data_IF_459536707281
#
_entry.id   IF_459536707281
#
_cell.length_a   1.000
_cell.length_b   1.000
_cell.length_c   1.000
_cell.angle_alpha   90.00
_cell.angle_beta   90.00
_cell.angle_gamma   90.00
#
_symmetry.space_group_name_H-M   'P 1'
#
loop_
_entity.id
_entity.type
_entity.pdbx_description
1 polymer ?
#
# COMPACT_ATOMS: atom_id res chain seq x y z
N UNK A 1 3.72 9.02 -3.10
CA UNK A 1 5.70 8.86 -3.93
C UNK A 1 6.62 8.99 -2.84
N UNK A 2 6.39 10.12 -1.74
CA UNK A 2 7.96 10.36 -0.49
C UNK A 2 7.75 8.86 0.11
N UNK A 3 6.69 8.47 0.37
CA UNK A 3 7.08 6.95 1.17
C UNK A 3 7.44 5.96 0.47
N UNK A 4 7.22 5.61 -0.68
CA UNK A 4 7.91 5.08 -1.82
C UNK A 4 9.55 5.07 -1.74
N UNK A 5 9.74 6.17 -1.70
CA UNK A 5 11.25 6.52 -1.72
C UNK A 5 12.16 6.20 -0.42
N UNK A 6 11.26 6.53 0.64
CA UNK A 6 11.81 6.17 1.81
C UNK A 6 12.41 4.76 2.11
N UNK A 7 11.01 4.04 1.51
CA UNK A 7 10.85 2.21 1.73
C UNK A 7 11.86 2.13 0.95
N UNK A 8 12.38 2.69 -0.17
CA UNK A 8 13.45 2.21 -1.00
C UNK A 8 14.80 2.49 -0.42
N UNK A 9 15.16 3.48 0.16
CA UNK A 9 16.19 3.89 1.13
C UNK A 9 16.19 2.71 2.15
N UNK A 10 14.88 2.36 2.94
CA UNK A 10 15.48 1.23 3.93
C UNK A 10 16.36 0.19 3.30
N UNK A 11 15.39 0.10 2.21
CA UNK A 11 15.75 -1.19 1.57
C UNK A 11 17.50 -1.18 0.83
N UNK A 12 17.70 -0.37 0.30
CA UNK A 12 19.01 -0.04 -0.33
C UNK A 12 19.65 0.15 1.71
N UNK A 13 19.70 0.35 2.57
CA UNK A 13 20.64 1.10 3.54
C UNK A 13 20.29 -0.55 4.18
N UNK A 14 19.79 -1.31 4.08
CA UNK A 14 19.66 -2.51 5.03
C UNK A 14 20.90 -3.88 5.07
N UNK A 15 21.22 -3.39 4.19
CA UNK A 15 23.28 -4.54 4.02
C UNK A 15 24.14 -3.65 4.66
N UNK A 16 24.40 -2.25 4.67
CA UNK A 16 25.03 -1.41 5.08
C UNK A 16 25.68 -1.25 6.90
N UNK A 17 26.50 -1.75 7.06
CA UNK A 17 27.40 -2.27 8.72
C UNK A 17 26.15 -1.20 9.24
N UNK A 18 26.45 0.06 9.44
CA UNK A 18 25.66 0.90 10.07
C UNK A 18 24.48 1.84 9.64
N UNK A 19 24.35 2.30 8.59
CA UNK A 19 23.32 3.13 8.06
C UNK A 19 22.23 2.37 8.51
N UNK A 20 21.86 0.85 8.30
CA UNK A 20 20.90 -0.08 8.99
C UNK A 20 20.35 0.48 10.15
N UNK A 21 21.37 1.19 10.87
CA UNK A 21 20.50 1.27 12.08
C UNK A 21 19.18 3.01 12.10
N UNK A 22 19.05 3.43 10.92
CA UNK A 22 18.44 4.39 10.91
C UNK A 22 17.25 4.40 10.64
N UNK A 23 17.10 2.61 10.07
CA UNK A 23 15.79 1.98 9.75
C UNK A 23 14.40 2.48 10.21
N UNK A 24 14.31 2.11 11.35
CA UNK A 24 13.74 2.18 12.35
C UNK A 24 13.11 4.01 12.42
N UNK A 25 14.68 4.95 12.59
CA UNK A 25 13.92 6.34 11.85
C UNK A 25 13.42 6.90 11.35
N UNK A 26 13.50 6.14 9.84
CA UNK A 26 13.19 6.59 8.47
C UNK A 26 11.74 5.34 8.56
N UNK A 27 11.72 4.67 9.59
CA UNK A 27 10.08 4.20 10.01
C UNK A 27 9.05 5.35 10.60
N UNK A 28 9.87 5.71 11.42
CA UNK A 28 9.23 6.58 12.28
C UNK A 28 8.74 7.66 11.33
N UNK A 29 9.30 8.40 10.67
CA UNK A 29 9.57 9.57 9.53
C UNK A 29 8.32 9.11 8.45
N UNK A 30 8.01 7.65 8.15
CA UNK A 30 7.10 7.58 7.15
C UNK A 30 5.91 7.63 7.60
N UNK A 31 5.97 7.13 8.91
CA UNK A 31 4.81 6.69 9.60
C UNK A 31 4.22 8.14 9.78
N UNK A 32 4.87 9.17 11.08
CA UNK A 32 4.66 9.96 10.95
C UNK A 32 4.47 11.30 9.51
N UNK A 33 4.41 10.95 8.13
CA UNK A 33 4.10 11.65 7.31
C UNK A 33 2.65 11.11 6.67
N UNK A 34 2.55 9.83 7.01
CA UNK A 34 1.11 9.25 6.96
C UNK A 34 0.67 7.72 7.36
N UNK A 35 0.07 7.82 8.63
CA UNK A 35 -0.19 6.91 9.12
C UNK A 35 -0.02 5.63 8.53
N UNK A 36 -0.97 5.19 7.52
CA UNK A 36 -1.49 4.61 6.35
C UNK A 36 -0.10 3.37 5.98
N UNK A 37 1.20 4.28 6.48
CA UNK A 37 2.89 3.48 5.96
C UNK A 37 2.74 1.88 6.24
N UNK A 38 2.70 1.63 7.06
CA UNK A 38 2.37 0.25 7.97
C UNK A 38 1.68 -0.78 7.60
N UNK A 39 0.44 -0.33 6.99
CA UNK A 39 -0.34 -1.05 5.90
C UNK A 39 0.47 -1.16 4.33
N UNK A 40 0.74 -0.09 3.97
CA UNK A 40 0.57 -0.19 2.51
C UNK A 40 2.72 -0.25 1.96
N UNK A 41 3.41 0.45 2.86
CA UNK A 41 4.84 -0.69 2.33
C UNK A 41 5.77 -0.85 3.41
N UNK A 42 5.40 -0.90 4.96
CA UNK A 42 5.83 -1.51 5.30
C UNK A 42 6.18 -2.78 5.75
N UNK A 43 5.55 -3.93 5.46
CA UNK A 43 5.40 -5.18 4.81
C UNK A 43 7.04 -5.30 4.15
N UNK A 44 7.17 -4.81 3.02
CA UNK A 44 8.46 -4.36 2.14
C UNK A 44 9.97 -4.84 3.55
N UNK A 45 9.97 -3.83 4.02
CA UNK A 45 10.94 -3.77 5.23
C UNK A 45 11.00 -4.70 6.01
N UNK A 46 9.79 -4.89 6.43
CA UNK A 46 9.66 -6.13 7.36
C UNK A 46 10.13 -7.56 6.87
N UNK A 47 9.79 -7.41 5.77
CA UNK A 47 10.13 -9.39 5.29
C UNK A 47 11.29 -9.04 5.00
N UNK A 48 11.87 -7.96 4.20
CA UNK A 48 13.41 -7.75 3.90
C UNK A 48 14.21 -8.08 5.15
N UNK A 49 13.65 -6.85 6.12
CA UNK A 49 14.66 -7.08 7.71
C UNK A 49 14.67 -8.57 8.30
N UNK A 50 13.47 -9.42 7.95
CA UNK A 50 13.52 -11.01 8.48
C UNK A 50 14.21 -11.92 7.32
N UNK A 51 14.65 -11.43 6.23
CA UNK A 51 15.59 -12.45 5.43
C UNK A 51 16.74 -12.10 5.48
N UNK A 52 17.06 -10.55 6.38
CA UNK A 52 18.90 -10.67 6.73
C UNK A 52 18.45 -11.36 7.48
N UNK A 53 18.04 -11.37 8.50
CA UNK A 53 18.10 -12.06 9.86
C UNK A 53 18.51 -13.43 10.02
N UNK A 54 17.45 -14.13 8.83
CA UNK A 54 17.61 -15.48 8.09
C UNK A 54 19.28 -15.69 7.75
N UNK A 55 19.75 -15.20 6.90
CA UNK A 55 20.59 -14.48 5.78
C UNK A 55 22.08 -14.50 6.43
N UNK A 56 22.04 -13.55 7.78
CA UNK A 56 22.71 -14.02 9.04
C UNK A 56 22.77 -14.52 9.84
N UNK A 57 22.24 -15.73 10.15
CA UNK A 57 22.03 -16.76 10.55
C UNK A 57 21.63 -16.51 12.13
N UNK A 58 20.57 -15.65 11.94
CA UNK A 58 19.86 -15.20 13.54
C UNK A 58 20.20 -14.35 13.98
N UNK A 59 21.71 -14.17 13.63
CA UNK A 59 22.40 -12.53 14.88
C UNK A 59 21.53 -11.71 15.77
N UNK A 60 21.30 -11.45 16.84
CA UNK A 60 21.36 -10.34 17.29
C UNK A 60 21.05 -8.63 17.38
N UNK A 61 21.83 -8.89 16.30
CA UNK A 61 21.93 -7.36 16.00
C UNK A 61 20.84 -6.86 14.92
N UNK A 62 20.34 -7.87 14.20
CA UNK A 62 19.25 -8.30 13.04
C UNK A 62 18.21 -8.87 13.63
N UNK A 63 18.30 -9.34 14.49
CA UNK A 63 16.79 -9.58 15.51
C UNK A 63 16.48 -7.55 15.80
N UNK A 64 17.60 -7.27 16.85
CA UNK A 64 17.13 -6.06 17.64
C UNK A 64 16.48 -5.02 16.42
N UNK A 65 17.05 -5.25 15.44
CA UNK A 65 16.69 -3.85 13.97
C UNK A 65 15.39 -4.32 13.42
N UNK A 66 15.15 -5.74 13.36
CA UNK A 66 13.83 -6.65 12.82
C UNK A 66 12.60 -5.93 13.98
N UNK A 67 13.38 -6.09 15.14
CA UNK A 67 12.26 -5.91 16.87
C UNK A 67 11.88 -4.40 16.81
N UNK A 68 12.92 -3.52 16.82
CA UNK A 68 12.50 -1.85 16.73
C UNK A 68 11.89 -1.50 15.48
N UNK A 69 12.16 -2.37 14.51
CA UNK A 69 11.21 -1.53 13.13
C UNK A 69 9.87 -1.54 13.13
N UNK A 70 9.15 -2.83 13.58
CA UNK A 70 8.24 -3.31 13.91
C UNK A 70 7.49 -2.92 15.32
N UNK A 71 8.52 -2.91 16.75
CA UNK A 71 8.09 -2.09 17.62
C UNK A 71 7.28 -0.44 17.22
N UNK A 72 8.50 0.47 16.64
CA UNK A 72 8.14 1.39 16.53
C UNK A 72 6.97 1.74 15.29
N UNK A 73 7.12 1.37 14.64
CA UNK A 73 5.80 1.36 13.43
C UNK A 73 4.34 0.89 14.30
N UNK A 74 4.48 0.11 15.03
CA UNK A 74 3.38 -0.70 15.38
C UNK A 74 2.62 0.73 16.63
N UNK A 75 3.70 1.07 17.08
CA UNK A 75 3.38 2.01 18.71
C UNK A 75 3.12 3.00 17.75
N UNK A 76 3.51 3.68 17.19
CA UNK A 76 3.16 4.75 16.02
C UNK A 76 1.99 5.09 15.27
N UNK A 77 1.78 4.09 14.59
CA UNK A 77 0.57 4.28 14.18
C UNK A 77 -0.60 4.02 15.02
N UNK A 78 -0.81 3.22 16.02
CA UNK A 78 -1.70 3.43 16.80
C UNK A 78 -1.54 4.57 17.68
N UNK A 79 -0.13 5.36 18.14
CA UNK A 79 -0.70 6.48 18.77
C UNK A 79 -0.73 8.08 17.65
N UNK A 80 -0.58 7.80 16.33
CA UNK A 80 -0.71 9.08 15.63
C UNK A 80 -2.48 8.78 14.97
N UNK A 81 -2.89 7.37 14.92
CA UNK A 81 -4.24 7.06 14.69
C UNK A 81 -5.42 7.32 15.30
N UNK A 82 -4.80 7.13 17.20
CA UNK A 82 -6.17 7.21 18.06
C UNK A 82 -5.58 8.35 19.32
N UNK A 83 -4.45 9.01 19.34
CA UNK A 83 -4.10 9.81 20.56
C UNK A 83 -3.47 10.75 19.66
N UNK A 84 -3.18 11.53 18.37
CA UNK A 84 -3.54 12.83 17.88
C UNK A 84 -4.35 13.77 18.46
N UNK A 85 -4.07 14.78 19.18
CA UNK A 85 -5.06 15.67 18.97
C UNK A 85 -5.86 16.24 17.67
N UNK A 86 -6.87 16.43 17.51
CA UNK A 86 -7.73 17.51 16.88
C UNK A 86 -7.30 18.73 16.50
N UNK A 87 -7.72 19.69 15.49
CA UNK A 87 -7.75 20.61 15.33
C UNK A 87 -8.07 21.75 16.36
N UNK A 88 -8.20 21.01 17.54
CA UNK A 88 -9.19 22.20 18.56
C UNK A 88 -10.17 23.19 18.38
N UNK A 89 -10.99 22.98 17.07
CA UNK A 89 -12.30 23.45 16.71
C UNK A 89 -13.14 22.63 16.56
N UNK A 90 -14.18 23.07 16.63
CA UNK A 90 -15.74 22.64 16.77
C UNK A 90 -16.35 21.97 15.75
N UNK A 91 -15.68 22.67 14.84
CA UNK A 91 -16.55 22.61 13.54
C UNK A 91 -15.57 22.59 12.14
N UNK A 92 -15.77 21.72 11.25
CA UNK A 92 -14.69 21.81 10.00
C UNK A 92 -14.54 22.90 9.35
N UNK A 93 -15.62 23.89 8.99
CA UNK A 93 -15.70 25.05 8.43
C UNK A 93 -14.79 26.21 8.91
N UNK A 94 -14.90 25.95 10.63
CA UNK A 94 -13.86 27.01 10.78
C UNK A 94 -12.33 26.72 11.29
N UNK A 95 -12.00 25.52 10.91
CA UNK A 95 -10.57 24.54 10.26
C UNK A 95 -10.32 25.14 8.76
N UNK A 96 -11.23 25.50 8.20
CA UNK A 96 -11.26 25.92 6.75
C UNK A 96 -10.86 27.51 6.42
N UNK A 97 -11.64 28.29 7.80
CA UNK A 97 -11.86 29.63 7.32
C UNK A 97 -9.86 30.41 8.01
N UNK A 98 -9.69 29.13 9.29
CA UNK A 98 -8.24 29.22 9.52
C UNK A 98 -7.22 29.42 8.63
N UNK A 99 -7.50 28.06 8.04
CA UNK A 99 -6.07 27.28 7.09
C UNK A 99 -6.14 28.15 5.58
N UNK A 100 -7.57 28.76 5.22
CA UNK A 100 -7.88 29.86 4.18
C UNK A 100 -7.02 30.92 4.34
N UNK A 101 -6.79 31.86 5.49
CA UNK A 101 -6.20 32.72 5.74
C UNK A 101 -4.48 33.02 5.48
N UNK A 102 -4.18 31.12 5.30
CA UNK A 102 -2.43 31.12 5.85
C UNK A 102 -2.19 30.03 4.52
N UNK A 103 -2.51 29.91 3.54
CA UNK A 103 -2.59 28.81 2.58
C UNK A 103 -3.04 29.28 1.60
N UNK A 104 -2.80 29.15 0.22
CA UNK A 104 -3.13 29.65 -1.51
C UNK A 104 -3.55 28.24 -1.68
N UNK A 105 -3.94 27.18 -0.78
CA UNK A 105 -4.26 25.82 -1.42
C UNK A 105 -5.91 25.41 -1.32
N UNK A 106 -6.81 25.16 -1.99
CA UNK A 106 -7.94 25.20 -2.21
C UNK A 106 -8.31 24.10 -0.70
N UNK A 107 -8.96 24.63 -0.05
CA UNK A 107 -8.98 23.44 1.00
C UNK A 107 -10.65 23.04 1.03
N UNK A 108 -11.03 21.39 0.84
CA UNK A 108 -12.14 21.34 1.23
C UNK A 108 -12.72 20.73 2.49
N UNK A 109 -13.66 21.86 2.73
CA UNK A 109 -14.50 21.60 4.07
C UNK A 109 -15.01 19.79 4.30
N UNK A 110 -15.36 19.13 3.13
CA UNK A 110 -15.86 17.91 3.15
C UNK A 110 -14.54 17.07 4.02
N UNK A 111 -13.22 17.18 3.03
CA UNK A 111 -12.28 16.23 3.39
C UNK A 111 -11.88 16.18 4.68
N UNK A 112 -12.25 17.60 5.19
CA UNK A 112 -11.59 17.88 7.05
C UNK A 112 -12.84 17.16 7.68
N UNK A 113 -13.79 17.85 7.30
CA UNK A 113 -14.98 16.62 8.07
C UNK A 113 -14.58 15.11 8.27
N UNK A 114 -14.66 14.54 7.37
CA UNK A 114 -14.81 13.25 6.82
C UNK A 114 -13.07 12.48 7.58
N UNK A 115 -12.52 13.24 7.68
CA UNK A 115 -11.18 12.94 8.39
C UNK A 115 -11.11 12.82 10.08
N UNK A 116 -11.20 14.40 10.42
CA UNK A 116 -11.17 15.15 11.90
C UNK A 116 -12.69 14.50 12.42
N UNK A 117 -13.84 14.95 12.09
CA UNK A 117 -15.11 15.03 12.43
C UNK A 117 -16.02 14.26 13.02
N UNK A 118 -16.36 13.26 11.37
CA UNK A 118 -17.55 12.72 11.27
C UNK A 118 -17.31 11.24 12.69
N UNK A 119 -17.89 10.58 13.00
CA UNK A 119 -18.73 9.55 13.90
C UNK A 119 -17.90 7.95 12.55
N UNK A 120 -16.92 6.80 13.64
CA UNK A 120 -16.93 6.57 12.68
C UNK A 120 -17.65 5.34 12.44
N UNK A 121 -19.37 5.33 12.89
CA UNK A 121 -19.87 4.30 12.38
C UNK A 121 -20.44 4.87 11.17
N UNK A 122 -20.58 6.39 11.28
CA UNK A 122 -20.87 6.97 9.97
C UNK A 122 -19.88 7.20 8.65
N UNK A 123 -18.64 7.32 9.32
CA UNK A 123 -17.54 6.80 8.74
C UNK A 123 -17.74 5.53 7.50
N UNK A 124 -17.92 4.77 8.10
CA UNK A 124 -17.71 3.06 7.66
C UNK A 124 -19.07 3.06 6.71
N UNK A 125 -20.46 3.45 7.68
CA UNK A 125 -21.59 3.58 6.45
C UNK A 125 -21.72 3.89 5.20
N UNK A 126 -20.28 5.31 5.08
CA UNK A 126 -20.20 6.10 3.32
C UNK A 126 -19.24 5.40 2.68
N UNK A 127 -17.77 4.58 3.42
CA UNK A 127 -17.04 4.29 3.08
C UNK A 127 -17.61 3.22 2.05
N UNK A 128 -18.39 2.30 2.93
CA UNK A 128 -19.04 0.50 2.19
C UNK A 128 -19.49 1.34 0.69
N UNK A 129 -20.66 2.40 1.11
CA UNK A 129 -21.07 2.80 -0.40
C UNK A 129 -20.29 3.44 -1.41
N UNK A 130 -19.16 4.06 -1.43
CA UNK A 130 -17.82 4.32 -2.03
C UNK A 130 -17.37 3.43 -3.03
N UNK A 131 -16.91 2.20 -1.88
CA UNK A 131 -16.45 0.89 -2.08
C UNK A 131 -17.23 0.11 -2.94
N UNK A 132 -18.31 -0.34 -2.57
CA UNK A 132 -19.50 -0.74 -3.90
C UNK A 132 -19.44 -0.36 -4.96
N UNK A 133 -19.31 1.19 -4.99
CA UNK A 133 -20.25 2.12 -6.00
C UNK A 133 -19.19 2.25 -6.61
N UNK A 134 -17.66 2.66 -6.72
CA UNK A 134 -16.24 2.69 -7.15
C UNK A 134 -15.10 1.58 -7.21
N UNK A 135 -15.26 1.58 -5.78
CA UNK A 135 -13.79 1.01 -5.48
C UNK A 135 -13.62 -0.23 -6.21
N UNK A 136 -14.38 -1.17 -5.89
CA UNK A 136 -15.01 -2.63 -6.20
C UNK A 136 -14.95 -2.81 -7.83
N UNK A 137 -15.45 -2.14 -8.54
CA UNK A 137 -15.77 -2.00 -9.90
C UNK A 137 -14.38 -1.70 -10.63
N UNK A 138 -13.74 -0.54 -9.75
CA UNK A 138 -12.28 -0.09 -10.55
C UNK A 138 -11.15 -1.07 -10.16
N UNK A 139 -11.67 -1.75 -8.89
CA UNK A 139 -10.31 -2.81 -8.43
C UNK A 139 -10.35 -3.98 -9.24
N UNK A 140 -11.53 -4.44 -10.22
CA UNK A 140 -12.08 -5.12 -10.97
C UNK A 140 -11.27 -5.14 -12.21
N UNK A 141 -11.54 -3.72 -12.78
CA UNK A 141 -10.94 -3.50 -14.03
C UNK A 141 -9.73 -3.45 -13.74
N UNK A 142 -8.90 -3.00 -13.08
CA UNK A 142 -7.62 -2.87 -13.03
C UNK A 142 -6.74 -4.42 -12.68
N UNK A 143 -7.12 -5.36 -11.65
CA UNK A 143 -6.98 -6.61 -11.87
C UNK A 143 -6.97 -7.47 -12.92
N UNK A 144 -7.77 -7.12 -13.89
CA UNK A 144 -8.57 -7.77 -15.12
C UNK A 144 -7.11 -7.19 -16.32
N UNK A 145 -6.50 -5.61 -15.80
CA UNK A 145 -6.07 -5.02 -16.83
C UNK A 145 -4.32 -5.55 -16.46
N UNK A 146 -4.34 -5.83 -15.12
CA UNK A 146 -3.36 -6.22 -14.74
C UNK A 146 -3.21 -7.86 -15.01
N UNK A 147 -3.82 -8.82 -15.04
CA UNK A 147 -3.51 -10.56 -14.92
C UNK A 147 -2.42 -10.94 -15.57
N UNK A 148 -1.52 -10.52 -16.72
CA UNK A 148 -0.79 -11.03 -16.68
C UNK A 148 0.37 -10.79 -15.82
N UNK A 149 0.45 -9.42 -15.34
CA UNK A 149 1.96 -9.44 -13.91
C UNK A 149 1.41 -10.46 -12.76
N UNK A 150 0.27 -10.45 -12.28
CA UNK A 150 -0.21 -10.75 -11.16
C UNK A 150 -0.22 -12.45 -11.77
N UNK A 151 -0.39 -12.99 -12.57
CA UNK A 151 -0.13 -14.59 -12.53
C UNK A 151 1.36 -14.94 -12.70
N UNK A 152 2.16 -13.84 -13.23
CA UNK A 152 3.86 -13.69 -13.35
C UNK A 152 3.97 -13.99 -11.48
N UNK A 153 3.62 -13.17 -11.15
CA UNK A 153 4.35 -13.36 -9.54
C UNK A 153 3.52 -14.55 -8.79
N UNK A 154 2.29 -14.99 -8.90
CA UNK A 154 1.61 -15.98 -8.87
C UNK A 154 2.34 -17.14 -8.64
N UNK A 155 2.69 -17.56 -10.01
CA UNK A 155 3.45 -18.19 -10.88
C UNK A 155 5.46 -18.24 -9.81
N UNK A 156 5.53 -17.36 -9.92
CA UNK A 156 6.99 -16.85 -9.42
C UNK A 156 7.08 -17.13 -7.29
N UNK A 157 6.06 -16.89 -7.21
CA UNK A 157 6.27 -17.25 -5.13
C UNK A 157 5.85 -18.37 -5.43
N UNK A 158 4.25 -19.20 -6.12
CA UNK A 158 4.08 -20.67 -5.55
C UNK A 158 5.25 -21.59 -6.11
N UNK A 159 5.89 -21.23 -6.94
CA UNK A 159 6.61 -22.04 -7.71
C UNK A 159 8.31 -21.96 -6.55
N UNK A 160 8.65 -20.60 -6.45
CA UNK A 160 9.86 -20.27 -5.01
C UNK A 160 9.06 -21.20 -3.75
N UNK A 161 8.03 -21.66 -3.50
CA UNK A 161 7.46 -21.78 -2.18
C UNK A 161 7.70 -22.94 -2.24
N UNK A 162 7.30 -23.80 -3.42
CA UNK A 162 7.71 -25.40 -3.46
C UNK A 162 8.60 -25.96 -3.71
N UNK A 163 9.83 -25.14 -4.35
CA UNK A 163 11.03 -25.46 -4.24
C UNK A 163 11.91 -24.57 -3.16
N UNK A 164 11.33 -24.63 -2.19
CA UNK A 164 12.10 -24.20 -0.82
C UNK A 164 12.28 -25.22 -0.04
N UNK A 165 13.57 -25.17 0.29
CA UNK A 165 14.48 -26.58 1.32
C UNK A 165 13.75 -26.17 2.66
N UNK A 166 14.31 -25.35 3.42
CA UNK A 166 13.91 -25.34 4.48
C UNK A 166 12.67 -24.54 4.87
N UNK A 167 12.05 -24.56 6.43
CA UNK A 167 11.36 -23.72 7.22
C UNK A 167 11.11 -22.65 6.84
N UNK A 168 12.41 -21.75 7.38
CA UNK A 168 12.78 -20.66 7.38
C UNK A 168 12.05 -19.52 5.83
N UNK A 169 12.45 -20.06 4.76
CA UNK A 169 12.57 -19.85 3.45
C UNK A 169 11.25 -20.16 2.80
N UNK A 170 10.49 -21.15 3.04
CA UNK A 170 9.23 -20.85 2.95
C UNK A 170 8.65 -19.96 3.51
N UNK A 171 8.39 -19.80 5.23
CA UNK A 171 7.93 -18.70 5.88
C UNK A 171 7.95 -17.39 5.01
N UNK A 172 9.57 -17.24 4.73
CA UNK A 172 10.16 -15.64 4.04
C UNK A 172 9.25 -15.43 2.72
N UNK A 173 8.63 -16.78 2.08
CA UNK A 173 8.23 -16.87 0.46
C UNK A 173 6.50 -16.55 0.69
N UNK A 174 6.23 -17.34 1.91
CA UNK A 174 4.52 -17.12 2.30
C UNK A 174 4.52 -15.62 2.67
N UNK A 175 5.25 -15.00 3.68
CA UNK A 175 4.96 -13.52 3.85
C UNK A 175 4.94 -12.77 2.74
N UNK A 176 6.13 -12.88 1.88
CA UNK A 176 6.03 -12.00 0.67
C UNK A 176 4.18 -12.42 -0.40
N UNK A 177 3.81 -13.71 0.07
CA UNK A 177 2.85 -14.13 -0.81
C UNK A 177 1.24 -13.42 -0.57
N UNK A 178 1.69 -13.55 1.22
CA UNK A 178 0.25 -12.73 2.28
C UNK A 178 0.55 -10.74 2.26
N UNK A 179 2.04 -10.33 1.66
CA UNK A 179 2.14 -9.57 2.09
C UNK A 179 0.88 -7.61 1.32
N UNK A 180 0.27 -8.56 0.03
CA UNK A 180 -0.59 -7.21 -0.22
C UNK A 180 -1.81 -7.73 0.90
N UNK A 181 -2.23 -8.83 1.45
CA UNK A 181 -3.13 -8.52 2.83
C UNK A 181 -2.94 -7.83 3.48
N UNK A 182 -2.16 -7.60 4.02
CA UNK A 182 -1.84 -6.10 5.06
C UNK A 182 -2.30 -4.88 4.02
N UNK A 183 -2.39 -4.96 3.23
CA UNK A 183 -3.21 -3.41 2.48
C UNK A 183 -4.72 -3.42 2.59
N UNK A 184 -5.34 -4.60 2.76
CA UNK A 184 -7.01 -4.77 2.67
C UNK A 184 -7.52 -3.73 3.55
N UNK A 185 -7.35 -3.19 4.66
CA UNK A 185 -8.11 -2.23 6.00
C UNK A 185 -7.68 -0.78 5.22
N UNK A 186 -6.63 -0.62 4.08
CA UNK A 186 -6.53 0.80 3.32
C UNK A 186 -7.70 0.63 2.24
N UNK A 187 -8.14 -0.43 1.55
CA UNK A 187 -8.78 -0.67 0.69
C UNK A 187 -10.42 -0.31 1.28
N UNK A 188 -10.40 -0.58 2.06
CA UNK A 188 -12.02 -0.74 2.81
C UNK A 188 -12.19 0.87 3.85
N UNK A 189 -10.87 1.68 3.51
CA UNK A 189 -10.70 2.87 4.49
C UNK A 189 -10.75 3.75 3.36
N UNK A 190 -10.33 5.14 3.34
CA UNK A 190 -10.24 6.21 2.56
C UNK A 190 -9.26 6.63 1.57
N UNK A 191 -8.67 5.33 1.68
CA UNK A 191 -7.57 5.68 0.71
C UNK A 191 -7.56 4.48 -0.22
N UNK A 192 -8.34 4.16 -1.25
CA UNK A 192 -8.19 3.13 -1.58
C UNK A 192 -7.55 3.30 -3.36
N UNK A 193 -7.32 4.43 -3.78
CA UNK A 193 -6.89 5.18 -4.60
C UNK A 193 -5.24 4.51 -4.95
N UNK A 194 -4.40 4.47 -3.61
CA UNK A 194 -3.55 3.83 -3.21
C UNK A 194 -2.95 2.81 -2.82
N UNK A 195 -4.16 1.63 -2.71
CA UNK A 195 -4.18 0.34 -2.47
C UNK A 195 -3.58 -0.48 -3.68
N UNK A 196 -3.84 -0.57 -4.83
CA UNK A 196 -3.67 -1.26 -5.94
C UNK A 196 -2.13 -0.75 -6.17
N UNK A 197 -1.44 0.35 -6.07
CA UNK A 197 -0.01 0.76 -6.51
C UNK A 197 0.94 0.11 -5.29
N UNK A 198 0.29 -0.13 -4.32
CA UNK A 198 1.00 -0.57 -2.85
C UNK A 198 1.20 -1.98 -2.83
N UNK A 199 0.07 -2.73 -3.80
CA UNK A 199 0.47 -4.35 -4.13
C UNK A 199 0.86 -4.36 -5.01
N UNK A 200 1.21 -3.81 -6.29
CA UNK A 200 2.51 -4.02 -7.08
C UNK A 200 4.01 -3.66 -6.39
N UNK A 201 3.90 -2.01 -5.97
CA UNK A 201 5.02 -1.69 -5.62
C UNK A 201 5.92 -2.59 -4.44
N UNK A 202 5.29 -3.45 -3.57
CA UNK A 202 5.30 -3.90 -3.16
C UNK A 202 6.13 -5.76 -3.23
N UNK A 203 5.17 -6.37 -4.48
CA UNK A 203 5.43 -7.63 -4.84
C UNK A 203 6.69 -7.17 -5.71
N UNK A 204 7.09 -5.83 -6.27
CA UNK A 204 8.37 -5.73 -7.21
C UNK A 204 8.86 -5.58 -6.28
N UNK A 205 9.47 -4.90 -5.19
CA UNK A 205 10.34 -4.51 -4.41
C UNK A 205 10.61 -5.75 -3.43
N UNK A 206 10.20 -6.89 -3.27
CA UNK A 206 9.93 -7.78 -2.52
C UNK A 206 10.96 -8.68 -3.27
N UNK A 207 10.40 -9.12 -4.69
CA UNK A 207 11.13 -9.70 -5.52
C UNK A 207 12.61 -9.56 -5.92
N UNK A 208 12.52 -7.87 -6.65
CA UNK A 208 13.73 -6.85 -6.67
C UNK A 208 14.97 -7.57 -5.64
N UNK A 209 14.50 -7.57 -4.36
CA UNK A 209 15.36 -7.55 -3.25
C UNK A 209 15.90 -8.87 -3.15
N UNK A 210 14.97 -9.56 -2.91
CA UNK A 210 15.27 -10.97 -2.86
C UNK A 210 16.22 -11.88 -4.08
N UNK A 211 15.64 -11.46 -5.37
CA UNK A 211 17.07 -11.69 -6.28
C UNK A 211 18.13 -11.01 -6.10
N UNK A 212 17.88 -9.46 -6.00
CA UNK A 212 19.55 -9.20 -5.99
C UNK A 212 20.84 -9.71 -4.67
N UNK A 213 19.14 -10.51 -3.85
CA UNK A 213 20.05 -10.96 -2.39
C UNK A 213 20.59 -12.29 -2.71
N UNK A 214 20.65 -12.95 -3.74
CA UNK A 214 20.83 -14.31 -4.11
C UNK A 214 20.22 -15.47 -3.19
N UNK A 215 18.70 -14.90 -3.44
CA UNK A 215 18.13 -16.13 -2.64
C UNK A 215 17.33 -17.23 -3.82
N UNK A 216 18.26 -18.05 -3.93
CA UNK A 216 18.31 -19.28 -4.63
C UNK A 216 16.63 -20.00 -4.83
N UNK A 217 15.93 -20.54 -4.13
CA UNK A 217 14.56 -20.89 -4.37
C UNK A 217 13.21 -19.68 -5.68
N UNK A 218 14.17 -18.12 -5.44
CA UNK A 218 13.09 -17.39 -6.30
C UNK A 218 14.42 -17.12 -7.33
N UNK A 219 15.62 -17.43 -7.35
CA UNK A 219 16.11 -17.32 -8.24
C UNK A 219 15.66 -18.33 -9.60
N UNK A 220 15.68 -19.21 -8.68
CA UNK A 220 14.80 -21.01 -9.80
C UNK A 220 14.50 -20.80 -10.36
N UNK A 221 13.28 -20.27 -9.36
CA UNK A 221 11.45 -19.59 -10.21
C UNK A 221 11.43 -18.98 -10.79
N UNK A 222 12.10 -17.66 -10.97
CA UNK A 222 12.26 -16.56 -12.19
C UNK A 222 13.21 -17.29 -13.24
N UNK A 223 14.14 -17.97 -13.07
CA UNK A 223 14.74 -18.85 -14.48
C UNK A 223 14.03 -19.22 -14.75
N UNK A 224 13.18 -20.37 -14.12
CA UNK A 224 12.01 -21.01 -15.17
C UNK A 224 11.09 -20.49 -16.14
N UNK A 225 10.70 -19.44 -15.39
CA UNK A 225 9.77 -18.51 -15.80
C UNK A 225 10.59 -17.44 -17.33
N UNK A 226 11.62 -17.32 -17.00
CA UNK A 226 12.46 -16.22 -17.89
C UNK A 226 12.69 -17.56 -19.13
N UNK A 227 12.97 -18.90 -19.39
CA UNK A 227 12.91 -19.63 -19.85
C UNK A 227 12.15 -19.56 -20.70
N UNK A 228 10.75 -20.16 -20.12
CA UNK A 228 9.34 -20.30 -20.26
C UNK A 228 9.33 -19.19 -22.01
N UNK A 229 9.71 -17.95 -21.48
CA UNK A 229 9.30 -16.94 -22.06
C UNK A 229 10.35 -16.51 -23.07
N UNK A 230 11.43 -17.20 -23.19
CA UNK A 230 12.17 -17.15 -23.97
C UNK A 230 11.62 -18.25 -24.97
N UNK A 231 11.51 -19.15 -25.02
CA UNK A 231 10.25 -20.60 -25.43
C UNK A 231 9.02 -19.62 -26.39
N UNK A 232 8.60 -18.87 -25.84
CA UNK A 232 7.10 -18.50 -25.91
C UNK A 232 7.14 -16.82 -26.39
N UNK A 233 7.88 -16.39 -27.35
CA UNK A 233 8.27 -14.99 -27.13
C UNK A 233 7.10 -14.23 -27.76
N UNK A 234 6.27 -15.08 -28.33
CA UNK A 234 4.96 -14.50 -29.10
C UNK A 234 4.09 -14.43 -28.00
N UNK A 235 4.10 -15.06 -26.70
CA UNK A 235 3.16 -14.75 -25.87
C UNK A 235 3.29 -13.71 -24.87
N UNK A 236 5.27 -13.68 -25.03
CA UNK A 236 5.44 -12.23 -23.74
C UNK A 236 5.34 -10.88 -24.61
N UNK A 237 5.59 -11.00 -25.90
CA UNK A 237 4.75 -9.98 -26.59
C UNK A 237 3.35 -9.58 -26.37
N UNK A 238 2.43 -10.71 -26.64
CA UNK A 238 1.30 -10.36 -26.54
C UNK A 238 0.46 -9.97 -25.03
N UNK A 239 1.56 -10.50 -24.09
CA UNK A 239 1.09 -10.00 -22.79
C UNK A 239 1.57 -8.38 -22.92
N UNK A 240 2.64 -8.24 -23.51
CA UNK A 240 2.62 -6.59 -23.28
C UNK A 240 2.27 -5.50 -24.19
N UNK A 241 1.60 -6.12 -25.52
CA UNK A 241 0.74 -5.54 -25.65
C UNK A 241 -0.99 -5.39 -25.30
N UNK A 242 -1.18 -6.49 -24.47
CA UNK A 242 -2.22 -6.50 -23.74
C UNK A 242 -2.16 -5.20 -22.42
N UNK A 243 -0.96 -5.22 -21.53
CA UNK A 243 -0.21 -4.43 -20.68
C UNK A 243 -0.57 -3.00 -21.32
N UNK A 244 -0.37 -2.79 -22.41
CA UNK A 244 -0.14 -1.51 -23.18
C UNK A 244 -1.06 -0.79 -23.94
N UNK A 245 -2.49 -1.47 -24.10
CA UNK A 245 -3.46 -1.10 -24.79
C UNK A 245 -4.37 -0.26 -23.72
N UNK A 246 -4.27 -1.18 -22.44
CA UNK A 246 -4.86 -0.63 -21.20
C UNK A 246 -4.38 1.30 -21.32
N UNK A 247 -2.62 1.37 -21.40
CA UNK A 247 -2.44 2.49 -20.83
C UNK A 247 -2.53 3.70 -21.90
N UNK A 248 -3.15 3.13 -23.43
CA UNK A 248 -3.18 3.80 -24.32
C UNK A 248 -4.56 4.10 -25.21
N UNK A 249 -5.78 3.45 -24.32
CA UNK A 249 -7.07 3.32 -25.10
C UNK A 249 -8.03 3.90 -24.16
N UNK A 250 -9.61 3.85 -24.44
CA UNK A 250 -10.46 4.45 -23.99
C UNK A 250 -10.77 3.95 -22.40
N UNK A 251 -10.24 3.43 -21.41
CA UNK A 251 -10.55 3.04 -20.47
C UNK A 251 -10.46 3.94 -19.42
N UNK A 252 -9.34 5.22 -19.85
CA UNK A 252 -9.77 6.42 -19.06
C UNK A 252 -11.17 6.79 -18.85
N UNK A 253 -11.79 6.75 -19.84
CA UNK A 253 -13.38 6.83 -20.05
C UNK A 253 -13.84 6.00 -19.27
N UNK A 254 -13.71 4.95 -19.12
CA UNK A 254 -14.80 4.55 -17.98
C UNK A 254 -14.49 4.25 -16.18
N UNK A 255 -12.81 5.14 -16.35
CA UNK A 255 -12.55 5.57 -15.16
C UNK A 255 -12.98 7.06 -14.61
N UNK A 256 -13.11 7.67 -15.48
CA UNK A 256 -13.89 8.64 -15.75
C UNK A 256 -15.20 8.58 -15.31
N UNK A 257 -15.75 7.72 -15.45
CA UNK A 257 -17.27 7.42 -15.27
C UNK A 257 -17.39 6.93 -14.46
N UNK A 258 -16.66 5.98 -13.42
CA UNK A 258 -16.61 5.28 -12.17
C UNK A 258 -15.98 6.50 -11.39
N UNK A 259 -15.15 7.39 -11.63
CA UNK A 259 -14.89 8.69 -10.59
C UNK A 259 -16.15 9.66 -10.58
N UNK A 260 -16.73 10.05 -11.59
CA UNK A 260 -18.09 11.00 -11.48
C UNK A 260 -19.30 9.40 -10.62
N UNK A 261 -19.52 8.83 -10.61
CA UNK A 261 -20.24 8.39 -9.96
C UNK A 261 -19.50 7.98 -8.16
N UNK A 262 -18.53 7.91 -7.96
CA UNK A 262 -17.85 7.34 -6.42
C UNK A 262 -18.44 9.47 -6.23
N UNK A 263 -17.89 10.43 -6.97
CA UNK A 263 -18.03 11.89 -6.73
C UNK A 263 -20.06 12.35 -6.24
N UNK A 264 -20.70 11.78 -7.17
CA UNK A 264 -21.94 11.39 -6.82
C UNK A 264 -22.49 11.11 -5.43
N UNK A 265 -21.82 9.95 -5.21
CA UNK A 265 -21.88 9.01 -4.54
C UNK A 265 -21.70 10.00 -2.98
N UNK A 266 -20.46 10.99 -3.03
CA UNK A 266 -19.76 11.90 -2.32
C UNK A 266 -20.70 13.02 -1.73
N UNK A 267 -20.96 13.56 -3.04
CA UNK A 267 -22.14 14.83 -2.82
C UNK A 267 -23.07 14.20 -2.31
N UNK A 268 -24.25 13.50 -2.79
CA UNK A 268 -25.52 13.09 -1.98
C UNK A 268 -25.00 12.87 -0.32
N UNK A 269 -23.83 12.02 0.01
CA UNK A 269 -23.46 12.23 1.55
C UNK A 269 -23.12 13.51 1.94
N UNK A 270 -23.02 14.82 1.54
CA UNK A 270 -22.31 15.80 1.63
C UNK A 270 -24.03 16.92 2.12
N UNK A 271 -24.96 16.83 1.20
CA UNK A 271 -25.93 17.31 1.95
C UNK A 271 -27.25 16.29 2.91
N UNK A 272 -26.49 15.12 2.64
CA UNK A 272 -27.81 14.61 4.15
C UNK A 272 -26.80 14.42 5.17
N UNK A 273 -25.33 15.02 5.52
CA UNK A 273 -24.77 15.19 6.37
C UNK A 273 -25.04 17.10 6.76
N UNK A 274 -24.63 17.48 5.82
CA UNK A 274 -25.32 19.09 6.39
C UNK A 274 -26.60 18.84 6.73
N UNK A 275 -27.55 18.26 6.25
CA UNK A 275 -29.03 18.31 6.52
C UNK A 275 -29.33 17.75 8.54
N UNK A 276 -28.54 17.06 8.43
CA UNK A 276 -28.46 15.94 9.60
C UNK A 276 -28.07 17.38 10.93
N UNK A 277 -26.86 17.80 10.83
CA UNK A 277 -26.33 19.05 11.45
C UNK A 277 -27.35 19.96 11.46
N UNK A 278 -27.39 20.33 10.58
CA UNK A 278 -28.94 21.50 10.43
C UNK A 278 -30.14 21.01 11.69
N UNK A 279 -30.67 19.98 11.58
CA UNK A 279 -31.43 19.58 12.25
C UNK A 279 -31.72 18.98 13.52
N UNK A 280 -30.46 19.15 14.22
CA UNK A 280 -30.24 18.10 15.55
C UNK A 280 -28.74 19.53 16.11
N UNK A 281 -29.34 20.49 16.79
CA UNK A 281 -28.88 21.70 17.43
C UNK A 281 -28.00 21.10 18.45
#
# INVERSE_FOLDING_TARGET
MYLILITVLMVWIVRHKYLKWLIPGLCFAAIAIYQGYIMLYMPVIVIVLFYEFYKNKFKWNYLVLLVSTVGIGALLSVYFQYFTPGFGFQHAETVVEYLAARTDFKLSETMIFTEYYINVVDFFSYQIQIVKAFAVPYTICVLTMTLPVITVFVVVWVSAFLNAKDRASKFIILLCMVAPLMTVPIFIGNDWDRWISAVFITQFALAIYLMDSGFDCLLRAAGKISAYFVLHKTLFVFMLLYLSVFMFSLSRFLFAILQQSAADVYYAMLEEARSLLENNP
#
